data_IF_311930706388
#
_entry.id   IF_311930706388
#
_cell.length_a   1.000
_cell.length_b   1.000
_cell.length_c   1.000
_cell.angle_alpha   90.00
_cell.angle_beta   90.00
_cell.angle_gamma   90.00
#
_symmetry.space_group_name_H-M   'P 1'
#
loop_
_entity.id
_entity.type
_entity.pdbx_description
1 polymer ?
#
# COMPACT_ATOMS: atom_id res chain seq x y z
N UNK A 1 -14.78 47.56 -12.52
CA UNK A 1 -14.44 46.67 -11.66
C UNK A 1 -15.22 44.81 -11.08
N UNK A 2 -16.21 44.94 -11.72
CA UNK A 2 -17.23 43.48 -11.64
C UNK A 2 -16.69 42.32 -12.70
N UNK A 3 -15.85 42.72 -13.54
CA UNK A 3 -15.50 41.67 -14.54
C UNK A 3 -14.07 40.78 -13.94
N UNK A 4 -13.47 41.46 -12.92
CA UNK A 4 -12.31 40.43 -12.08
C UNK A 4 -12.95 39.74 -11.54
N UNK A 5 -13.96 40.11 -10.45
CA UNK A 5 -14.62 38.78 -9.93
C UNK A 5 -15.37 37.76 -10.43
N UNK A 6 -15.99 37.57 -11.82
CA UNK A 6 -16.53 36.75 -12.41
C UNK A 6 -15.22 35.84 -12.65
N UNK A 7 -13.98 36.31 -13.54
CA UNK A 7 -12.99 35.52 -13.66
C UNK A 7 -12.07 34.75 -12.34
N UNK A 8 -12.19 35.19 -10.84
CA UNK A 8 -11.84 34.20 -9.91
C UNK A 8 -12.84 33.38 -9.60
N UNK A 9 -13.80 33.64 -9.53
CA UNK A 9 -15.05 31.92 -9.65
C UNK A 9 -14.97 31.21 -10.49
N UNK A 10 -14.50 31.45 -12.18
CA UNK A 10 -14.43 30.11 -13.14
C UNK A 10 -12.91 29.54 -12.95
N UNK A 11 -11.92 30.27 -11.84
CA UNK A 11 -10.77 29.25 -11.40
C UNK A 11 -10.89 28.12 -10.73
N UNK A 12 -12.36 28.40 -9.28
CA UNK A 12 -11.98 27.82 -8.26
C UNK A 12 -13.33 26.39 -8.85
N UNK A 13 -13.97 26.75 -10.28
CA UNK A 13 -14.69 25.20 -10.48
C UNK A 13 -14.05 23.96 -11.30
N UNK A 14 -12.73 24.57 -11.43
CA UNK A 14 -11.64 23.53 -12.28
C UNK A 14 -10.88 23.03 -11.11
N UNK A 15 -11.22 23.45 -9.59
CA UNK A 15 -10.01 22.75 -9.04
C UNK A 15 -10.87 20.99 -8.28
N UNK A 16 -12.07 21.11 -8.76
CA UNK A 16 -13.12 20.37 -8.15
C UNK A 16 -13.28 18.62 -9.03
N UNK A 17 -11.98 18.55 -10.24
CA UNK A 17 -11.49 17.38 -11.27
C UNK A 17 -10.37 16.85 -10.78
N UNK A 18 -10.00 16.69 -9.65
CA UNK A 18 -9.26 15.83 -8.94
C UNK A 18 -10.44 14.83 -8.70
N UNK A 19 -10.03 13.67 -9.79
CA UNK A 19 -10.68 12.38 -9.57
C UNK A 19 -9.89 11.77 -8.55
N UNK A 20 -10.76 10.83 -8.20
CA UNK A 20 -9.91 10.49 -6.91
C UNK A 20 -9.04 9.56 -7.77
N UNK A 21 -7.52 9.84 -7.45
CA UNK A 21 -6.03 9.46 -7.91
C UNK A 21 -6.50 7.94 -6.73
N UNK A 22 -6.70 6.44 -8.03
CA UNK A 22 -7.13 5.46 -7.18
C UNK A 22 -5.16 5.21 -6.83
N UNK A 23 -5.43 5.48 -5.65
CA UNK A 23 -4.60 5.04 -4.26
C UNK A 23 -5.25 3.52 -4.28
N UNK A 24 -5.95 2.51 -5.22
CA UNK A 24 -5.93 1.09 -5.19
C UNK A 24 -4.65 0.44 -5.37
N UNK A 25 -3.66 0.99 -5.52
CA UNK A 25 -2.44 0.72 -5.47
C UNK A 25 -1.66 0.49 -4.15
N UNK A 26 -2.42 1.33 -2.74
CA UNK A 26 -1.72 1.53 -1.65
C UNK A 26 -2.62 0.68 -0.67
N UNK A 27 -3.90 0.43 -0.84
CA UNK A 27 -4.96 -0.07 -0.44
C UNK A 27 -5.41 -1.77 -1.30
N UNK A 28 -4.37 -2.15 -1.86
CA UNK A 28 -4.46 -4.07 -1.90
C UNK A 28 -4.75 -4.44 -0.83
N UNK A 29 -5.92 -4.50 -0.32
CA UNK A 29 -6.06 -5.92 1.05
C UNK A 29 -5.69 -7.09 0.40
N UNK A 30 -3.95 -6.76 0.46
CA UNK A 30 -3.18 -8.23 0.24
C UNK A 30 -3.50 -9.03 2.16
N UNK A 31 -4.18 -10.05 1.11
CA UNK A 31 -4.14 -11.33 2.07
C UNK A 31 -3.03 -11.39 2.66
N UNK A 32 -2.73 -11.44 3.63
CA UNK A 32 -1.42 -10.68 4.11
C UNK A 32 -1.04 -12.12 4.78
N UNK A 33 -0.38 -12.87 4.07
CA UNK A 33 0.13 -14.78 4.61
C UNK A 33 0.85 -14.76 5.15
N UNK A 34 0.47 -14.60 6.71
CA UNK A 34 1.40 -14.81 7.85
C UNK A 34 2.37 -16.26 7.49
N UNK A 35 3.39 -16.58 8.02
CA UNK A 35 4.42 -17.18 8.20
C UNK A 35 5.11 -17.60 9.67
N UNK A 36 5.58 -18.90 10.00
CA UNK A 36 6.00 -18.82 11.14
C UNK A 36 5.23 -18.14 12.73
N UNK A 37 3.89 -18.58 12.75
CA UNK A 37 3.07 -18.21 13.29
C UNK A 37 2.40 -20.05 14.49
N UNK A 38 1.51 -19.46 15.73
CA UNK A 38 1.28 -20.82 16.16
C UNK A 38 0.73 -21.85 15.65
N UNK A 39 0.37 -21.92 14.03
CA UNK A 39 -0.41 -22.30 13.31
C UNK A 39 0.81 -23.38 12.14
N UNK A 40 1.75 -22.48 12.82
CA UNK A 40 2.96 -23.25 11.62
C UNK A 40 2.78 -22.69 10.36
N UNK A 41 2.08 -22.00 9.69
CA UNK A 41 2.03 -21.28 8.54
C UNK A 41 3.33 -21.15 8.19
N UNK A 42 3.87 -21.45 6.51
CA UNK A 42 4.87 -21.62 5.86
C UNK A 42 4.83 -19.96 4.36
N UNK A 43 5.13 -19.60 4.42
CA UNK A 43 5.32 -19.02 2.85
C UNK A 43 4.70 -19.56 1.58
N UNK A 44 3.50 -19.54 0.84
CA UNK A 44 3.63 -20.25 -0.19
C UNK A 44 5.29 -19.35 -1.38
N UNK A 45 4.68 -20.34 -2.62
CA UNK A 45 5.83 -20.15 -3.37
C UNK A 45 5.63 -18.92 -3.97
N UNK A 46 7.10 -18.20 -4.53
CA UNK A 46 7.06 -16.85 -4.72
C UNK A 46 6.95 -16.20 -3.71
N UNK A 47 7.15 -16.31 -2.68
CA UNK A 47 7.77 -15.26 -1.61
C UNK A 47 9.34 -16.07 -1.07
N UNK A 48 9.80 -15.09 -0.82
CA UNK A 48 11.36 -15.43 -0.09
C UNK A 48 11.73 -14.93 0.89
N UNK A 49 11.00 -14.19 1.62
CA UNK A 49 11.03 -13.64 3.28
C UNK A 49 9.99 -14.18 3.66
N UNK A 50 10.06 -14.22 5.33
CA UNK A 50 8.56 -14.27 5.93
C UNK A 50 9.23 -13.17 6.95
N UNK A 51 9.14 -12.01 7.49
CA UNK A 51 9.27 -10.86 8.50
C UNK A 51 8.92 -9.49 8.57
N UNK A 52 8.84 -8.79 9.36
CA UNK A 52 9.53 -9.24 10.92
C UNK A 52 8.34 -10.40 11.81
N UNK A 53 9.34 -11.41 12.68
CA UNK A 53 8.52 -12.12 13.42
C UNK A 53 7.86 -11.14 14.91
N UNK A 54 6.63 -11.42 14.99
CA UNK A 54 6.66 -10.98 16.51
C UNK A 54 5.77 -12.22 16.77
N UNK A 55 5.71 -12.07 18.24
CA UNK A 55 5.31 -13.27 19.25
C UNK A 55 4.13 -13.23 18.87
N UNK A 56 3.18 -14.12 19.11
CA UNK A 56 1.98 -14.33 18.86
C UNK A 56 1.17 -14.42 17.51
N UNK A 57 1.87 -13.50 16.34
CA UNK A 57 1.45 -13.34 15.07
C UNK A 57 2.15 -13.78 14.16
N UNK A 58 3.21 -14.00 14.41
CA UNK A 58 4.38 -14.55 13.69
C UNK A 58 4.95 -13.50 12.76
N UNK A 59 5.17 -13.91 11.48
CA UNK A 59 5.79 -12.76 10.49
C UNK A 59 4.81 -12.53 9.20
N UNK A 60 4.85 -11.79 8.30
CA UNK A 60 4.49 -11.39 6.86
C UNK A 60 5.42 -12.06 5.73
N UNK A 61 4.33 -12.88 4.98
CA UNK A 61 5.26 -13.36 3.75
C UNK A 61 5.69 -11.74 2.61
N UNK A 62 6.72 -11.96 2.19
CA UNK A 62 7.15 -10.57 1.33
C UNK A 62 8.44 -11.24 0.39
N UNK A 63 7.52 -11.06 -0.97
CA UNK A 63 8.64 -11.36 -2.33
C UNK A 63 9.73 -10.19 -2.15
N UNK A 64 10.81 -10.66 -1.77
CA UNK A 64 12.02 -9.51 -2.18
C UNK A 64 12.79 -9.27 -3.97
N UNK A 65 12.42 -8.13 -3.83
CA UNK A 65 13.69 -7.82 -5.05
C UNK A 65 15.20 -7.83 -5.26
N UNK A 66 15.28 -7.67 -6.67
CA UNK A 66 16.53 -9.00 -7.08
C UNK A 66 17.76 -8.59 -6.19
N UNK A 67 17.97 -7.06 -5.24
CA UNK A 67 18.98 -6.43 -4.97
C UNK A 67 18.44 -6.42 -2.97
N UNK A 68 17.04 -6.51 -3.02
CA UNK A 68 16.70 -6.92 -1.43
C UNK A 68 17.45 -8.25 -1.07
N UNK A 69 17.45 -8.58 0.28
CA UNK A 69 17.62 -9.46 1.40
C UNK A 69 17.18 -9.22 2.63
N UNK A 70 16.70 -10.48 3.31
CA UNK A 70 16.22 -10.80 4.25
C UNK A 70 16.97 -10.47 4.98
N UNK A 71 16.83 -9.96 5.97
CA UNK A 71 17.53 -9.42 7.66
C UNK A 71 16.51 -9.47 8.74
N UNK A 72 16.77 -10.68 9.64
CA UNK A 72 15.86 -11.22 10.45
C UNK A 72 17.16 -11.18 11.94
#
# INVERSE_FOLDING_TARGET
>A
MARFFVAILALFAVGALAAPVDDAAATAEVATSHCANEAGDVCPEGFTCCGPIFEDVGGICRKLGPDEICIF
#
